data_IF_559117713380
#
_entry.id   IF_559117713380
#
_cell.length_a   1.000
_cell.length_b   1.000
_cell.length_c   1.000
_cell.angle_alpha   90.00
_cell.angle_beta   90.00
_cell.angle_gamma   90.00
#
_symmetry.space_group_name_H-M   'P 1'
#
loop_
_entity.id
_entity.type
_entity.pdbx_description
1 polymer ?
#
# COMPACT_ATOMS: atom_id res chain seq x y z
N UNK A 1 -1.26 -1.29 3.81
CA UNK A 1 -1.18 -1.96 5.77
C UNK A 1 -0.64 -2.82 5.62
N UNK A 2 0.16 -3.27 6.80
CA UNK A 2 0.80 -4.50 7.03
C UNK A 2 0.44 -5.38 8.25
N UNK A 3 0.63 -6.60 8.04
CA UNK A 3 0.64 -7.51 9.10
C UNK A 3 1.85 -7.96 9.21
N UNK A 4 2.61 -8.03 10.72
CA UNK A 4 3.77 -8.78 11.39
C UNK A 4 3.87 -10.47 11.37
N UNK A 5 4.24 -11.26 11.57
CA UNK A 5 4.23 -12.28 11.89
C UNK A 5 3.91 -12.62 13.65
N UNK A 6 3.84 -11.80 14.55
CA UNK A 6 3.59 -11.86 15.73
C UNK A 6 1.89 -10.83 15.98
N UNK A 7 1.83 -10.59 14.85
CA UNK A 7 0.35 -10.52 15.15
C UNK A 7 0.35 -8.63 15.17
N UNK A 8 1.45 -8.34 15.51
CA UNK A 8 1.21 -6.32 15.30
C UNK A 8 0.96 -6.05 13.80
N UNK A 9 0.48 -5.08 13.72
CA UNK A 9 -0.36 -4.63 12.35
C UNK A 9 -0.23 -2.89 12.11
N UNK A 10 -0.15 -2.42 11.18
CA UNK A 10 -0.12 -1.35 11.01
C UNK A 10 -0.06 -0.54 9.16
N UNK A 11 0.15 0.97 9.06
CA UNK A 11 -0.47 1.46 7.70
C UNK A 11 1.02 1.99 7.81
N UNK A 12 1.46 2.22 6.73
CA UNK A 12 3.03 3.23 5.74
C UNK A 12 2.35 3.68 4.71
N UNK A 13 2.24 5.05 4.88
CA UNK A 13 1.32 6.17 4.43
C UNK A 13 2.20 7.42 4.64
N UNK A 14 1.76 8.49 3.67
CA UNK A 14 2.19 9.91 3.27
C UNK A 14 0.95 10.23 4.73
N UNK A 15 0.22 10.19 4.86
CA UNK A 15 -1.39 10.57 5.97
C UNK A 15 -0.35 10.51 7.08
N UNK A 16 -0.80 11.29 8.32
CA UNK A 16 0.07 11.09 9.39
C UNK A 16 1.29 11.21 9.81
N UNK A 17 2.05 11.13 8.48
CA UNK A 17 3.74 11.23 8.40
C UNK A 17 3.84 9.68 8.61
N UNK A 18 2.82 8.71 8.49
CA UNK A 18 3.75 7.45 8.69
C UNK A 18 4.18 7.03 7.64
N UNK A 19 5.47 7.47 7.49
CA UNK A 19 6.39 6.75 6.27
C UNK A 19 7.10 5.11 6.50
N UNK A 20 7.16 4.95 8.11
CA UNK A 20 8.12 3.41 8.05
C UNK A 20 6.82 2.84 9.01
N UNK A 21 7.03 1.58 8.65
CA UNK A 21 6.37 0.60 9.36
C UNK A 21 7.30 0.32 10.45
N UNK A 22 6.11 -0.16 11.70
CA UNK A 22 7.27 -0.25 12.97
C UNK A 22 7.98 -1.62 12.96
N UNK A 23 9.42 -1.47 13.76
CA UNK A 23 10.04 -2.72 13.95
C UNK A 23 10.60 -3.11 14.86
N UNK A 24 10.00 -4.21 15.75
CA UNK A 24 10.20 -4.33 17.20
C UNK A 24 11.09 -5.40 17.54
N UNK A 25 12.20 -5.24 16.37
CA UNK A 25 13.60 -5.60 16.76
C UNK A 25 14.60 -4.66 16.78
N UNK A 26 14.66 -4.42 17.78
CA UNK A 26 15.87 -2.94 17.86
C UNK A 26 16.83 -2.98 16.30
N UNK A 27 16.92 -1.99 16.25
CA UNK A 27 17.95 -1.15 15.18
C UNK A 27 17.91 -0.25 13.72
N UNK A 28 16.57 0.37 14.36
CA UNK A 28 16.09 1.49 13.71
C UNK A 28 16.00 1.43 12.31
N UNK A 29 16.17 0.18 11.70
CA UNK A 29 15.53 -0.04 10.17
C UNK A 29 13.86 -0.60 10.03
N UNK A 30 13.38 0.10 9.09
CA UNK A 30 12.28 -0.01 8.68
C UNK A 30 12.10 -1.15 8.29
N UNK A 31 11.36 -2.47 7.63
CA UNK A 31 10.55 -3.81 6.99
C UNK A 31 10.30 -3.01 5.59
N UNK A 32 9.45 -1.68 5.56
CA UNK A 32 8.84 -1.34 5.42
C UNK A 32 8.50 -0.13 5.15
N UNK A 33 8.92 0.78 4.08
CA UNK A 33 8.90 2.31 4.25
C UNK A 33 8.46 3.10 3.07
N UNK A 34 7.82 4.08 2.91
CA UNK A 34 7.99 4.83 1.59
C UNK A 34 8.48 5.91 1.89
N UNK A 35 9.33 6.53 0.22
CA UNK A 35 10.40 7.83 0.41
C UNK A 35 9.61 8.98 -0.02
N UNK A 36 8.46 9.09 -0.49
CA UNK A 36 8.24 10.40 -0.66
C UNK A 36 6.76 10.58 -0.30
N UNK A 37 6.75 12.25 -0.22
CA UNK A 37 4.61 12.10 -0.55
C UNK A 37 4.55 13.12 -1.77
N UNK A 38 4.07 12.50 -3.08
CA UNK A 38 4.30 13.29 -4.14
C UNK A 38 2.51 13.74 -4.65
N UNK A 39 2.54 14.78 -4.33
CA UNK A 39 0.66 15.13 -4.65
C UNK A 39 0.68 15.96 -5.46
N UNK A 40 2.13 15.94 -6.45
CA UNK A 40 1.88 16.59 -7.69
C UNK A 40 1.74 16.11 -8.94
N UNK A 41 2.25 15.34 -9.07
CA UNK A 41 2.76 14.34 -10.04
C UNK A 41 4.18 15.11 -10.45
N UNK A 42 4.63 15.64 -10.04
CA UNK A 42 6.00 16.57 -10.79
C UNK A 42 7.29 15.51 -10.40
N UNK A 43 7.18 14.90 -9.44
CA UNK A 43 8.02 13.75 -9.14
C UNK A 43 8.40 12.70 -10.08
N UNK A 44 8.94 12.84 -11.41
CA UNK A 44 9.67 11.63 -12.67
C UNK A 44 9.42 10.23 -11.74
N UNK A 45 9.92 9.89 -10.50
CA UNK A 45 10.34 8.59 -9.91
C UNK A 45 8.96 8.29 -9.01
N UNK A 46 7.98 9.30 -8.97
CA UNK A 46 6.61 8.67 -8.66
C UNK A 46 7.08 8.71 -6.53
N UNK A 47 6.28 8.13 -6.17
CA UNK A 47 6.61 8.20 -4.43
C UNK A 47 6.84 6.29 -4.52
N UNK A 48 7.50 5.50 -3.84
CA UNK A 48 8.26 4.21 -4.00
C UNK A 48 7.90 3.47 -2.50
N UNK A 49 7.18 2.55 -2.67
CA UNK A 49 6.74 1.65 -1.30
C UNK A 49 8.15 0.34 -1.02
N UNK A 50 8.78 0.85 -0.46
CA UNK A 50 9.65 -0.53 -0.42
C UNK A 50 9.36 -1.71 0.78
N UNK A 51 9.59 -2.61 0.38
CA UNK A 51 9.55 -3.59 1.39
C UNK A 51 10.91 -4.41 1.50
N UNK A 52 11.67 -4.97 2.25
CA UNK A 52 12.86 -5.88 2.54
C UNK A 52 12.81 -7.21 2.71
N UNK A 53 13.27 -7.74 1.70
CA UNK A 53 12.84 -8.71 1.75
C UNK A 53 13.69 -10.12 2.38
N UNK A 54 15.08 -9.47 3.38
CA UNK A 54 15.70 -10.29 3.94
C UNK A 54 14.65 -10.32 5.57
N UNK A 55 13.67 -9.85 5.45
CA UNK A 55 13.17 -9.63 6.58
C UNK A 55 11.39 -10.36 6.45
N UNK A 56 11.45 -11.18 5.38
CA UNK A 56 10.30 -11.85 4.75
C UNK A 56 10.10 -12.67 5.81
N UNK A 57 10.54 -13.69 6.64
CA UNK A 57 9.78 -14.23 7.76
C UNK A 57 8.88 -13.66 8.98
N UNK A 58 9.59 -12.12 8.71
CA UNK A 58 8.88 -11.51 9.73
C UNK A 58 7.27 -10.95 9.16
N UNK A 59 6.90 -11.03 8.30
CA UNK A 59 5.68 -10.22 7.29
C UNK A 59 5.15 -11.44 7.78
N UNK A 60 3.50 -11.55 7.37
CA UNK A 60 1.92 -12.32 7.38
C UNK A 60 1.92 -11.72 6.34
N UNK A 61 1.20 -10.44 5.92
CA UNK A 61 1.07 -9.87 4.74
C UNK A 61 0.70 -8.82 4.69
N UNK A 62 0.86 -8.08 3.52
CA UNK A 62 0.73 -6.55 3.11
C UNK A 62 -0.32 -6.53 1.87
N UNK A 63 -0.99 -5.38 2.44
CA UNK A 63 -1.86 -5.44 1.07
C UNK A 63 -1.42 -3.77 0.79
N UNK A 64 -1.60 -3.35 -0.52
CA UNK A 64 -0.65 -2.42 -1.30
C UNK A 64 -1.90 -1.44 -1.54
N UNK A 65 -2.24 -0.43 -1.70
CA UNK A 65 -3.27 0.25 -1.53
C UNK A 65 -3.00 1.75 -2.51
N UNK A 66 -3.49 2.01 -3.17
CA UNK A 66 -3.47 3.82 -3.75
C UNK A 66 -4.72 4.81 -3.06
N UNK A 67 -4.61 6.18 -3.16
CA UNK A 67 -5.43 6.85 -2.79
C UNK A 67 -4.95 8.11 -3.34
N UNK A 68 -6.29 8.31 -4.37
CA UNK A 68 -6.41 9.76 -5.33
C UNK A 68 -7.27 10.85 -4.17
N UNK A 69 -6.60 11.91 -4.23
CA UNK A 69 -6.88 13.05 -3.29
C UNK A 69 -7.71 13.89 -3.93
N UNK A 70 -8.70 14.83 -2.74
CA UNK A 70 -9.27 15.34 -3.22
C UNK A 70 -9.02 16.35 -4.71
N UNK A 71 -10.04 16.87 -5.47
CA UNK A 71 -9.94 17.75 -6.42
C UNK A 71 -9.58 16.36 -7.70
N UNK A 72 -9.09 15.24 -7.71
CA UNK A 72 -9.04 14.42 -8.54
C UNK A 72 -10.20 13.51 -8.66
N UNK A 73 -11.19 13.88 -10.03
CA UNK A 73 -12.30 12.91 -9.87
C UNK A 73 -12.43 11.65 -9.88
N UNK A 74 -11.78 11.15 -10.81
CA UNK A 74 -11.28 9.88 -10.47
C UNK A 74 -10.11 9.43 -11.23
N UNK A 75 -9.64 7.94 -10.77
CA UNK A 75 -8.55 7.04 -11.58
C UNK A 75 -8.29 7.61 -13.00
N UNK A 76 -9.73 7.45 -13.71
CA UNK A 76 -8.96 7.68 -15.35
C UNK A 76 -8.49 8.84 -15.52
N UNK A 77 -8.82 9.60 -14.56
CA UNK A 77 -8.58 11.16 -15.02
C UNK A 77 -7.21 11.12 -14.26
N UNK A 78 -6.55 10.90 -13.02
CA UNK A 78 -5.49 10.79 -12.70
C UNK A 78 -4.45 10.10 -13.18
N UNK A 79 -4.53 9.32 -14.69
CA UNK A 79 -3.66 8.97 -15.20
C UNK A 79 -2.58 8.00 -14.19
N UNK A 80 -3.09 7.31 -13.53
CA UNK A 80 -2.21 6.57 -12.34
C UNK A 80 -1.51 5.07 -12.69
N UNK A 81 -0.56 4.69 -12.59
CA UNK A 81 0.09 3.74 -12.83
C UNK A 81 0.84 3.08 -11.54
N UNK A 82 0.81 1.48 -11.27
CA UNK A 82 1.88 0.84 -10.43
C UNK A 82 2.50 0.25 -11.26
N UNK A 83 3.76 0.10 -10.44
CA UNK A 83 4.96 -0.94 -11.17
C UNK A 83 5.39 -1.34 -9.87
N UNK A 84 5.53 -3.26 -10.13
CA UNK A 84 5.87 -3.57 -9.20
C UNK A 84 7.44 -4.31 -9.85
N UNK A 85 8.63 -3.48 -9.03
CA UNK A 85 9.89 -3.73 -9.35
C UNK A 85 10.37 -5.08 -8.52
N UNK A 86 10.62 -6.44 -9.14
CA UNK A 86 10.89 -7.68 -7.81
C UNK A 86 12.50 -7.57 -8.26
N UNK A 87 12.97 -8.06 -7.03
CA UNK A 87 13.99 -8.24 -6.99
C UNK A 87 14.59 -9.11 -7.96
N UNK A 88 14.10 -9.74 -8.78
CA UNK A 88 14.71 -10.95 -10.02
C UNK A 88 13.31 -10.64 -10.80
N UNK A 89 13.30 -10.41 -11.67
CA UNK A 89 12.89 -10.78 -13.07
C UNK A 89 11.91 -9.52 -13.58
N UNK A 90 10.51 -9.78 -14.84
CA UNK A 90 10.05 -8.63 -14.98
C UNK A 90 9.61 -7.77 -14.12
N UNK A 91 9.68 -6.14 -14.77
CA UNK A 91 8.57 -5.21 -13.90
C UNK A 91 6.92 -5.52 -14.50
N UNK A 92 6.39 -5.31 -13.63
CA UNK A 92 4.83 -5.51 -13.44
C UNK A 92 4.12 -4.16 -13.72
N UNK A 93 3.51 -3.58 -14.65
CA UNK A 93 2.50 -2.17 -14.97
C UNK A 93 1.48 -2.57 -14.24
N UNK A 94 0.51 -1.54 -13.48
CA UNK A 94 -1.12 -1.93 -12.84
C UNK A 94 -1.46 -0.78 -13.10
N UNK A 95 -1.90 -0.79 -14.09
CA UNK A 95 -2.87 0.69 -14.97
C UNK A 95 -4.17 0.84 -13.68
N UNK A 96 -4.38 1.81 -13.15
CA UNK A 96 -5.44 2.15 -12.56
C UNK A 96 -6.42 3.38 -12.98
N UNK A 97 -7.73 2.78 -13.59
CA UNK A 97 -8.73 3.69 -14.76
C UNK A 97 -9.70 3.48 -14.49
N UNK A 98 -10.18 3.02 -13.07
CA UNK A 98 -11.51 2.94 -12.79
C UNK A 98 -11.93 5.01 -12.57
N UNK A 99 -13.18 4.92 -13.79
CA UNK A 99 -14.32 6.26 -14.04
C UNK A 99 -14.94 6.74 -12.80
N UNK A 100 -15.40 5.50 -11.35
CA UNK A 100 -16.63 5.80 -10.52
C UNK A 100 -15.83 6.86 -9.42
N UNK A 101 -16.76 8.26 -9.75
CA UNK A 101 -15.93 8.74 -8.57
C UNK A 101 -16.03 8.97 -7.20
N UNK A 102 -16.72 7.70 -7.00
CA UNK A 102 -17.06 7.67 -5.80
C UNK A 102 -15.99 6.36 -4.82
N UNK A 103 -15.43 5.52 -5.98
CA UNK A 103 -13.81 4.92 -5.90
C UNK A 103 -12.63 5.49 -5.48
N UNK A 104 -12.26 5.92 -4.38
CA UNK A 104 -11.51 6.82 -4.29
C UNK A 104 -10.06 5.90 -3.79
N UNK A 105 -9.99 4.89 -3.38
CA UNK A 105 -8.79 3.75 -2.90
C UNK A 105 -8.98 2.41 -3.75
N UNK A 106 -7.53 2.33 -4.53
CA UNK A 106 -7.85 0.79 -4.85
C UNK A 106 -6.68 -0.35 -4.24
N UNK A 107 -7.18 -1.27 -4.04
CA UNK A 107 -6.48 -2.28 -3.58
C UNK A 107 -5.55 -2.82 -4.81
N UNK A 108 -4.47 -2.72 -4.32
CA UNK A 108 -3.69 -2.74 -5.85
C UNK A 108 -2.76 -4.16 -6.07
N UNK A 109 -2.54 -4.80 -4.83
CA UNK A 109 -1.77 -6.42 -4.67
C UNK A 109 -1.93 -6.38 -3.20
N UNK A 110 -2.19 -8.18 -2.88
CA UNK A 110 -2.09 -8.43 -1.97
C UNK A 110 -0.90 -9.62 -1.56
N UNK A 111 0.35 -9.35 -0.76
CA UNK A 111 1.13 -10.16 -0.85
C UNK A 111 1.44 -11.35 0.68
N UNK A 112 1.39 -12.38 0.03
CA UNK A 112 1.24 -12.93 1.55
C UNK A 112 2.46 -13.62 1.71
N UNK A 113 3.07 -14.21 2.73
CA UNK A 113 4.02 -15.13 2.76
C UNK A 113 3.44 -16.40 3.08
N UNK A 114 4.15 -17.21 1.99
CA UNK A 114 3.33 -18.34 1.88
C UNK A 114 4.62 -19.40 2.14
N UNK A 115 4.79 -20.23 3.40
CA UNK A 115 6.36 -21.10 3.13
C UNK A 115 7.39 -19.76 3.46
N UNK A 116 7.25 -18.94 3.73
CA UNK A 116 8.95 -17.99 3.53
C UNK A 116 9.00 -17.17 2.45
N UNK A 117 8.06 -17.12 1.24
CA UNK A 117 7.86 -16.39 -0.10
C UNK A 117 7.27 -15.75 0.13
N UNK A 118 7.18 -14.65 -0.28
CA UNK A 118 6.14 -13.22 -0.32
C UNK A 118 5.60 -13.40 -1.56
N UNK A 119 4.03 -13.99 -1.67
CA UNK A 119 3.56 -13.99 -3.18
C UNK A 119 2.88 -12.82 -3.11
N UNK A 120 2.99 -12.52 -4.24
CA UNK A 120 2.06 -11.08 -4.85
C UNK A 120 0.79 -11.88 -5.86
N UNK A 121 -0.18 -11.11 -5.32
CA UNK A 121 -2.00 -11.77 -5.76
C UNK A 121 -2.11 -10.16 -6.03
N UNK A 122 -2.67 -9.75 -7.22
CA UNK A 122 -2.82 -8.68 -8.45
C UNK A 122 -4.21 -8.71 -7.75
N UNK A 123 -4.95 -7.85 -7.43
CA UNK A 123 -6.26 -7.52 -6.59
C UNK A 123 -6.77 -6.23 -7.66
N UNK A 124 -6.11 -5.04 -7.70
CA UNK A 124 -6.92 -4.01 -8.75
C UNK A 124 -8.37 -4.53 -8.16
N UNK A 125 -8.63 -4.12 -6.42
CA UNK A 125 -10.24 -3.75 -6.33
C UNK A 125 -10.36 -2.84 -5.90
N UNK A 126 -11.34 -2.10 -6.34
CA UNK A 126 -11.89 -0.09 -6.53
C UNK A 126 -12.45 -0.57 -5.14
N UNK A 127 -12.40 0.65 -4.29
CA UNK A 127 -13.49 0.74 -3.17
C UNK A 127 -13.56 1.84 -2.91
N UNK A 128 -15.16 2.01 -2.88
CA UNK A 128 -15.73 3.01 -2.55
C UNK A 128 -16.13 3.22 -1.08
N UNK A 129 -15.44 4.02 -0.50
CA UNK A 129 -15.24 4.42 1.12
C UNK A 129 -13.81 4.79 1.39
N UNK A 130 -13.57 5.12 2.64
CA UNK A 130 -12.23 5.15 3.22
C UNK A 130 -11.26 3.86 3.38
N UNK A 131 -10.45 3.89 4.38
CA UNK A 131 -9.52 2.79 4.85
C UNK A 131 -9.86 1.95 5.70
N UNK A 132 -11.12 2.60 6.35
CA UNK A 132 -11.72 1.78 7.37
C UNK A 132 -12.48 0.34 6.20
N UNK A 133 -13.11 0.99 5.16
CA UNK A 133 -13.85 -0.07 4.18
C UNK A 133 -12.91 -0.92 3.56
N UNK A 134 -11.96 -0.63 3.51
CA UNK A 134 -10.45 -1.10 2.62
C UNK A 134 -9.95 -2.03 3.75
N UNK A 135 -9.96 -2.06 5.02
CA UNK A 135 -9.48 -2.72 6.24
C UNK A 135 -10.45 -4.26 6.46
N UNK A 136 -11.90 -3.35 6.28
CA UNK A 136 -12.99 -4.48 6.48
C UNK A 136 -13.05 -5.65 5.23
N UNK A 137 -12.88 -4.92 4.19
CA UNK A 137 -12.73 -6.08 3.12
C UNK A 137 -11.94 -7.35 3.46
N UNK A 138 -10.65 -7.14 3.69
CA UNK A 138 -9.91 -7.07 3.95
C UNK A 138 -9.08 -8.11 5.50
N UNK A 139 -10.29 -7.86 5.92
CA UNK A 139 -10.06 -8.03 7.64
C UNK A 139 -8.84 -7.80 8.11
N UNK A 140 -8.28 -7.07 8.05
CA UNK A 140 -7.44 -6.59 9.18
C UNK A 140 -7.50 -6.05 10.54
N UNK A 141 -8.45 -5.47 10.91
CA UNK A 141 -8.80 -5.58 12.43
C UNK A 141 -8.10 -4.54 13.09
N UNK A 142 -7.58 -2.91 12.17
CA UNK A 142 -7.35 -2.00 12.92
C UNK A 142 -8.65 -0.98 13.55
N UNK A 143 -8.22 -0.22 14.36
CA UNK A 143 -8.83 1.00 14.87
C UNK A 143 -8.81 2.25 14.01
N UNK A 144 -9.24 2.52 13.53
CA UNK A 144 -9.57 3.61 12.12
C UNK A 144 -10.53 5.34 13.25
N UNK A 145 -9.46 6.01 13.32
CA UNK A 145 -10.42 7.00 13.64
C UNK A 145 -10.82 8.05 12.59
N UNK A 146 -12.20 8.73 12.91
CA UNK A 146 -12.36 9.21 11.93
C UNK A 146 -11.98 10.37 11.47
N UNK A 147 -11.89 11.19 9.70
CA UNK A 147 -11.23 12.18 9.69
C UNK A 147 -10.12 12.80 9.52
N UNK A 148 -9.13 12.19 9.71
CA UNK A 148 -7.60 12.94 9.14
C UNK A 148 -7.38 12.64 7.60
N UNK A 149 -8.16 12.87 6.84
CA UNK A 149 -8.02 12.78 5.49
C UNK A 149 -6.93 14.35 5.08
#
# INVERSE_FOLDING_TARGET
MYEYADGSKGVVQALGNAFRGQHQLGGGESIIWLDADDRSGANTGGENLHIDLRHTAKIRRIIVFALIYEGVPNWGAADAVVTLFPVSGPQIEVRLDEHDPKARICAVALLENRGGELVVNREVRYVNGGQDVLDRQYGWGMNWSAGRM
#
